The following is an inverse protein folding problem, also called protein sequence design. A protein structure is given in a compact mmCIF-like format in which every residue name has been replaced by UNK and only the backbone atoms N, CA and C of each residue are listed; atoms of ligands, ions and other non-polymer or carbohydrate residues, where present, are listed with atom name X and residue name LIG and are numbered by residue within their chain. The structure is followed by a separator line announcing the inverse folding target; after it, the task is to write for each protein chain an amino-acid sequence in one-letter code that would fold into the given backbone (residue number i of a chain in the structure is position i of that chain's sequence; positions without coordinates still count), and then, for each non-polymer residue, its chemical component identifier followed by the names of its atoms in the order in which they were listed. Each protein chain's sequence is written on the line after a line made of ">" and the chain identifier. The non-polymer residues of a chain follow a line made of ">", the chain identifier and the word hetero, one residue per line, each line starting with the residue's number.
data_IF_432525109211
#
_entry.id   IF_432525109211
#
_cell.length_a   1.000
_cell.length_b   1.000
_cell.length_c   1.000
_cell.angle_alpha   90.00
_cell.angle_beta   90.00
_cell.angle_gamma   90.00
#
_symmetry.space_group_name_H-M   'P 1'
#
loop_
_entity.id
_entity.type
_entity.pdbx_description
1 polymer ?
#
# COMPACT_ATOMS: atom_id res chain seq x y z
N UNK A 1 24.05 -6.03 9.56
CA UNK A 1 23.28 -5.80 10.78
C UNK A 1 22.02 -7.29 10.73
N UNK A 2 22.25 -7.37 11.94
CA UNK A 2 21.12 -8.79 12.11
C UNK A 2 19.65 -8.38 12.11
N UNK A 3 19.00 -9.40 11.55
CA UNK A 3 17.85 -9.23 11.56
C UNK A 3 16.58 -9.38 12.38
N UNK A 4 15.70 -8.12 12.50
CA UNK A 4 14.84 -8.31 13.47
C UNK A 4 13.48 -9.99 13.63
N UNK A 5 12.70 -9.87 14.52
CA UNK A 5 12.40 -10.83 14.44
C UNK A 5 11.18 -10.91 13.64
N UNK A 6 10.83 -9.63 12.82
CA UNK A 6 9.67 -9.77 12.02
C UNK A 6 10.28 -9.65 10.51
N UNK A 7 11.06 -9.48 10.47
CA UNK A 7 12.09 -9.89 8.95
C UNK A 7 12.43 -11.15 8.62
N UNK A 8 13.02 -11.63 9.78
CA UNK A 8 12.98 -12.98 10.01
C UNK A 8 12.00 -13.69 9.45
N UNK A 9 10.75 -13.75 10.01
CA UNK A 9 9.26 -14.09 10.08
C UNK A 9 9.06 -13.98 8.22
N UNK A 10 8.81 -12.97 8.07
CA UNK A 10 9.14 -12.62 6.60
C UNK A 10 9.51 -13.57 5.59
N UNK A 11 10.97 -13.70 5.92
CA UNK A 11 11.90 -14.96 5.48
C UNK A 11 11.74 -16.18 5.15
N UNK A 12 11.17 -16.33 6.69
CA UNK A 12 10.22 -17.92 6.56
C UNK A 12 8.89 -18.20 5.61
N UNK A 13 8.58 -17.24 5.53
CA UNK A 13 6.90 -17.01 4.87
C UNK A 13 7.23 -17.07 3.54
N UNK A 14 7.97 -16.48 3.18
CA UNK A 14 8.66 -16.73 1.74
C UNK A 14 9.32 -17.95 0.91
N UNK A 15 10.05 -18.22 2.43
CA UNK A 15 10.45 -19.94 1.96
C UNK A 15 9.10 -20.56 1.78
N UNK A 16 8.56 -20.87 2.67
CA UNK A 16 7.18 -21.94 2.96
C UNK A 16 6.51 -21.35 1.60
N UNK A 17 6.21 -20.43 1.42
CA UNK A 17 5.16 -20.18 0.14
C UNK A 17 5.91 -20.85 -1.21
N UNK A 18 6.84 -20.79 -1.06
CA UNK A 18 8.13 -21.13 -2.23
C UNK A 18 7.56 -22.41 -2.39
N UNK A 19 8.16 -23.20 -1.50
CA UNK A 19 8.41 -24.51 -1.20
C UNK A 19 6.63 -25.23 -1.22
N UNK A 20 5.18 -24.69 -0.69
CA UNK A 20 4.22 -24.59 -1.04
C UNK A 20 3.13 -24.76 -1.88
N UNK A 21 4.24 -23.78 -3.52
CA UNK A 21 3.27 -23.36 -4.46
C UNK A 21 2.54 -22.44 -4.06
N UNK A 22 2.32 -21.41 -3.20
CA UNK A 22 1.45 -20.31 -2.88
C UNK A 22 1.85 -19.13 -3.15
N UNK A 23 1.34 -18.38 -3.57
CA UNK A 23 1.16 -16.91 -3.91
C UNK A 23 0.76 -16.49 -3.11
N UNK A 24 1.99 -14.89 -2.58
CA UNK A 24 1.93 -13.95 -1.85
C UNK A 24 1.79 -12.36 -2.26
N UNK A 25 0.73 -12.26 -1.49
CA UNK A 25 0.37 -10.50 -1.19
C UNK A 25 0.49 -10.03 0.03
N UNK A 26 1.63 -8.99 -0.15
CA UNK A 26 2.00 -8.08 0.47
C UNK A 26 0.84 -6.24 0.92
N UNK A 27 1.02 -6.28 2.70
CA UNK A 27 0.60 -5.03 2.47
C UNK A 27 0.83 -4.47 3.60
N UNK A 28 2.05 -3.09 3.32
CA UNK A 28 2.84 -2.91 3.97
C UNK A 28 2.24 -1.47 4.41
N UNK A 29 2.48 -0.95 5.77
CA UNK A 29 1.99 0.34 5.94
C UNK A 29 3.38 0.96 6.93
N UNK A 30 3.79 2.45 7.23
CA UNK A 30 4.58 2.63 7.77
C UNK A 30 6.10 2.45 7.75
N UNK A 31 6.71 1.64 8.92
CA UNK A 31 7.72 0.68 9.13
C UNK A 31 7.62 -0.90 8.47
N UNK A 32 6.67 -1.54 8.34
CA UNK A 32 6.38 -2.47 7.90
C UNK A 32 6.74 -2.53 6.31
N UNK A 33 6.94 -1.87 5.25
CA UNK A 33 7.79 -1.58 4.22
C UNK A 33 8.84 -2.12 4.23
N UNK A 34 9.71 -1.23 5.34
CA UNK A 34 11.01 -1.44 5.73
C UNK A 34 11.32 -3.06 6.35
N UNK A 35 10.72 -3.66 6.73
CA UNK A 35 10.65 -5.09 6.99
C UNK A 35 10.46 -5.97 6.20
N UNK A 36 9.31 -5.78 5.27
CA UNK A 36 9.58 -6.25 3.66
C UNK A 36 10.53 -6.24 2.88
N UNK A 37 11.02 -4.83 2.70
CA UNK A 37 12.51 -4.54 2.12
C UNK A 37 13.60 -5.18 2.31
N UNK A 38 14.11 -5.10 3.32
CA UNK A 38 14.90 -5.52 4.17
C UNK A 38 14.73 -6.96 4.27
N UNK A 39 13.56 -7.48 4.10
CA UNK A 39 13.58 -9.16 4.59
C UNK A 39 14.00 -9.96 2.86
N UNK A 40 13.09 -9.11 1.88
CA UNK A 40 13.50 -9.62 0.17
C UNK A 40 14.73 -9.50 -0.04
N UNK A 41 15.33 -8.21 0.26
CA UNK A 41 16.98 -7.96 0.02
C UNK A 41 17.86 -9.21 0.67
N UNK A 42 17.34 -9.63 1.92
CA UNK A 42 18.12 -10.03 2.92
C UNK A 42 18.09 -11.63 2.03
N UNK A 43 16.87 -12.01 1.69
CA UNK A 43 16.31 -13.21 1.17
C UNK A 43 17.02 -13.61 0.07
N UNK A 44 16.91 -12.61 -1.08
CA UNK A 44 17.86 -12.24 -2.19
C UNK A 44 19.37 -12.95 -2.31
N UNK A 45 19.53 -12.13 -1.58
CA UNK A 45 21.34 -12.24 -0.81
C UNK A 45 21.86 -13.25 -0.07
N UNK A 46 21.14 -14.38 0.71
CA UNK A 46 21.37 -15.39 0.53
C UNK A 46 21.44 -16.94 -0.24
N UNK A 47 20.84 -16.20 -1.64
CA UNK A 47 20.34 -17.76 -2.57
C UNK A 47 18.40 -17.92 -2.10
N UNK A 48 17.45 -17.26 -1.65
CA UNK A 48 16.06 -17.48 -1.92
C UNK A 48 15.95 -16.10 -3.03
N UNK A 49 15.61 -16.88 -3.96
CA UNK A 49 15.34 -15.92 -5.47
C UNK A 49 13.94 -16.71 -5.58
N UNK A 50 13.03 -16.31 -6.70
CA UNK A 50 12.06 -16.75 -6.94
C UNK A 50 11.20 -16.95 -5.86
N UNK A 51 10.58 -15.54 -5.27
CA UNK A 51 9.78 -15.98 -4.49
C UNK A 51 8.38 -15.47 -4.90
N UNK A 52 7.78 -16.17 -4.80
CA UNK A 52 6.01 -16.09 -5.11
C UNK A 52 5.61 -14.96 -4.92
N UNK A 53 6.22 -13.61 -4.99
CA UNK A 53 5.26 -12.36 -4.45
C UNK A 53 4.49 -11.96 -5.75
N UNK A 54 3.12 -11.35 -5.57
CA UNK A 54 2.19 -11.53 -6.62
C UNK A 54 1.81 -10.18 -6.84
N UNK A 55 1.71 -9.20 -5.50
CA UNK A 55 1.29 -8.23 -5.67
C UNK A 55 1.82 -7.58 -4.35
N UNK A 56 2.62 -6.43 -4.07
CA UNK A 56 2.90 -5.74 -2.77
C UNK A 56 2.60 -4.52 -3.09
N UNK A 57 1.39 -3.96 -1.84
CA UNK A 57 1.10 -2.66 -1.83
C UNK A 57 1.84 -2.24 -0.21
N UNK A 58 1.87 -0.81 -1.22
CA UNK A 58 2.84 0.11 0.34
C UNK A 58 1.65 1.27 0.62
N UNK A 59 2.06 1.56 1.95
CA UNK A 59 0.98 2.44 2.27
C UNK A 59 1.54 3.91 3.14
N UNK A 60 2.20 4.78 2.73
CA UNK A 60 2.84 5.67 3.77
C UNK A 60 4.56 5.15 4.03
N UNK A 61 4.65 4.30 3.34
CA UNK A 61 5.57 3.36 3.74
C UNK A 61 7.27 3.80 4.26
N UNK A 62 8.10 3.94 5.03
CA UNK A 62 9.16 4.25 5.50
C UNK A 62 10.16 3.50 4.25
N UNK A 63 9.97 3.03 3.40
CA UNK A 63 10.79 2.09 2.16
C UNK A 63 10.49 3.33 0.91
N UNK A 64 11.46 3.51 0.06
CA UNK A 64 11.60 4.04 -1.05
C UNK A 64 11.10 2.60 -1.79
N UNK A 65 9.98 3.38 -2.40
CA UNK A 65 9.20 1.77 -2.95
C UNK A 65 9.95 1.61 -4.16
N UNK A 66 10.55 2.24 -4.91
CA UNK A 66 11.46 2.18 -6.47
C UNK A 66 12.60 0.98 -6.19
N UNK A 67 13.24 1.21 -5.10
CA UNK A 67 14.04 0.75 -4.56
C UNK A 67 13.46 -0.84 -4.69
N UNK A 68 12.17 -1.36 -4.05
CA UNK A 68 12.12 -2.60 -4.04
C UNK A 68 11.38 -3.19 -4.75
N UNK A 69 11.05 -1.99 -5.63
CA UNK A 69 10.02 -2.68 -7.42
C UNK A 69 11.10 -3.32 -7.98
N UNK A 70 12.48 -2.52 -8.21
CA UNK A 70 13.66 -3.02 -8.74
C UNK A 70 14.51 -4.27 -8.32
N UNK A 71 14.35 -4.40 -7.10
CA UNK A 71 14.85 -5.71 -6.08
C UNK A 71 13.74 -6.53 -6.45
N UNK A 72 12.29 -6.72 -6.51
CA UNK A 72 11.80 -7.80 -6.88
C UNK A 72 11.58 -8.21 -8.30
N UNK A 73 12.13 -7.27 -9.54
CA UNK A 73 12.17 -7.47 -10.49
C UNK A 73 13.25 -7.80 -10.94
N UNK A 74 14.37 -7.38 -10.45
CA UNK A 74 15.76 -7.74 -11.46
C UNK A 74 16.57 -8.78 -10.18
N UNK A 75 16.40 -8.75 -8.98
CA UNK A 75 17.02 -9.69 -7.95
C UNK A 75 16.79 -10.92 -7.45
N UNK A 76 15.31 -10.56 -7.23
CA UNK A 76 14.18 -11.88 -6.76
C UNK A 76 14.34 -12.76 -8.16
N UNK A 77 13.74 -12.12 -9.51
CA UNK A 77 13.51 -12.65 -10.64
C UNK A 77 12.00 -13.51 -10.39
N UNK A 78 11.61 -13.65 -11.65
CA UNK A 78 10.31 -14.48 -11.83
C UNK A 78 10.06 -15.62 -11.55
N UNK A 79 8.97 -15.93 -10.99
CA UNK A 79 8.22 -17.00 -10.26
C UNK A 79 7.25 -17.68 -11.24
N UNK A 80 6.91 -19.13 -11.26
CA UNK A 80 5.96 -20.12 -12.26
C UNK A 80 4.85 -20.07 -11.15
N UNK A 81 3.46 -20.24 -11.90
CA UNK A 81 2.15 -20.27 -11.37
C UNK A 81 1.39 -20.80 -12.14
N UNK A 82 0.36 -21.51 -11.42
CA UNK A 82 -0.62 -22.30 -12.24
C UNK A 82 -1.49 -21.28 -12.15
N UNK A 83 -2.21 -20.54 -13.67
CA UNK A 83 -3.68 -19.80 -13.27
C UNK A 83 -4.67 -20.68 -12.96
N UNK A 84 -5.88 -19.73 -13.12
CA UNK A 84 -6.99 -20.48 -12.84
C UNK A 84 -7.92 -21.31 -13.70
N UNK A 85 -7.02 -21.31 -14.72
CA UNK A 85 -7.17 -22.51 -15.95
C UNK A 85 -6.07 -23.82 -15.94
N UNK A 86 -5.82 -23.80 -15.17
CA UNK A 86 -4.60 -25.03 -15.41
C UNK A 86 -3.15 -24.47 -16.15
N UNK A 87 -2.97 -23.22 -16.52
CA UNK A 87 -2.03 -22.70 -17.36
C UNK A 87 -1.39 -22.38 -16.80
N UNK A 88 0.73 -23.24 -16.98
CA UNK A 88 1.98 -22.67 -16.33
C UNK A 88 2.07 -21.10 -16.95
N UNK A 89 2.02 -20.07 -15.82
CA UNK A 89 2.37 -18.79 -16.36
C UNK A 89 4.10 -18.35 -15.47
N UNK A 90 4.48 -17.09 -15.89
CA UNK A 90 5.43 -16.58 -15.17
C UNK A 90 5.19 -15.10 -14.80
N UNK A 91 5.68 -14.70 -13.48
CA UNK A 91 5.62 -13.51 -13.68
C UNK A 91 6.65 -12.92 -12.77
N UNK A 92 7.03 -11.19 -12.17
CA UNK A 92 7.70 -10.51 -11.72
C UNK A 92 7.26 -10.16 -10.26
N UNK A 93 5.78 -10.37 -9.94
CA UNK A 93 5.13 -9.80 -9.31
C UNK A 93 4.92 -8.27 -9.53
N UNK A 94 4.03 -7.53 -8.77
CA UNK A 94 3.62 -6.17 -8.79
C UNK A 94 3.82 -5.70 -7.75
N UNK A 95 4.08 -4.29 -7.66
CA UNK A 95 4.52 -3.22 -6.89
C UNK A 95 3.30 -1.96 -6.76
N UNK A 96 2.94 -1.82 -6.09
CA UNK A 96 2.03 -0.68 -5.70
C UNK A 96 2.67 0.17 -4.30
N UNK A 97 2.18 1.50 -5.04
CA UNK A 97 2.62 2.50 -3.67
C UNK A 97 1.25 3.47 -3.14
N UNK A 98 0.68 3.80 -2.38
CA UNK A 98 -0.16 4.81 -2.17
C UNK A 98 0.60 5.97 -0.89
N UNK A 99 0.87 7.51 -1.38
CA UNK A 99 1.71 8.05 -0.34
C UNK A 99 0.99 9.69 -0.37
N UNK A 100 0.44 9.84 0.96
CA UNK A 100 -0.47 11.37 1.04
C UNK A 100 0.79 12.65 0.98
N UNK A 101 0.53 13.58 0.68
CA UNK A 101 1.17 14.84 0.46
C UNK A 101 2.04 14.77 1.73
N UNK A 102 1.16 14.97 3.33
CA UNK A 102 2.09 15.33 3.80
C UNK A 102 2.44 13.78 4.72
N UNK A 103 2.40 12.77 4.45
CA UNK A 103 2.99 11.55 5.15
C UNK A 103 4.26 11.67 5.25
N UNK A 104 5.01 12.00 6.12
CA UNK A 104 6.21 12.02 7.06
C UNK A 104 6.86 11.36 6.60
N UNK A 105 6.47 9.89 7.06
CA UNK A 105 6.95 8.32 7.07
C UNK A 105 7.29 8.12 5.40
N UNK A 106 6.10 8.43 4.99
CA UNK A 106 6.30 7.84 3.20
C UNK A 106 6.84 8.87 2.20
N UNK A 107 7.30 10.40 2.50
CA UNK A 107 7.62 11.27 1.42
C UNK A 107 9.07 11.95 2.23
N UNK A 108 9.06 11.96 3.85
CA UNK A 108 9.53 13.31 4.20
C UNK A 108 9.28 14.48 3.77
N UNK A 109 8.77 15.08 5.10
CA UNK A 109 8.21 16.61 4.72
C UNK A 109 9.06 17.94 4.42
N UNK A 110 10.00 17.79 5.03
CA UNK A 110 10.90 18.53 4.10
C UNK A 110 11.44 18.54 2.69
N UNK A 111 10.93 19.37 1.99
CA UNK A 111 11.77 19.29 0.62
C UNK A 111 13.38 19.72 0.64
N UNK A 112 13.67 20.22 1.32
CA UNK A 112 15.41 20.25 1.25
C UNK A 112 15.99 19.27 2.25
N UNK A 113 15.24 18.09 2.85
CA UNK A 113 15.27 16.57 2.73
C UNK A 113 14.89 15.27 2.57
N UNK A 114 14.26 16.05 1.17
CA UNK A 114 13.58 14.52 0.36
C UNK A 114 14.97 13.64 -0.33
N UNK A 115 15.30 12.78 0.24
CA UNK A 115 16.14 12.16 -0.15
C UNK A 115 15.97 10.86 -0.67
N UNK A 116 16.47 9.91 -1.77
CA UNK A 116 16.39 8.39 -1.24
C UNK A 116 17.32 8.03 -0.32
N UNK A 117 18.14 8.75 0.45
CA UNK A 117 18.85 8.38 1.52
C UNK A 117 18.31 9.10 2.64
N UNK A 118 16.85 9.49 2.96
CA UNK A 118 16.29 9.27 3.87
C UNK A 118 14.95 8.23 4.09
N UNK A 119 14.54 7.97 4.82
CA UNK A 119 13.23 6.95 4.86
C UNK A 119 12.40 7.42 4.46
N UNK A 120 11.54 6.83 3.24
CA UNK A 120 10.51 6.59 2.10
C UNK A 120 11.03 7.48 1.22
N UNK A 121 10.90 8.91 0.87
CA UNK A 121 11.17 9.51 -0.30
C UNK A 121 10.55 9.28 -1.63
N UNK A 122 8.78 8.85 -1.19
CA UNK A 122 8.43 8.18 -2.33
C UNK A 122 7.19 9.64 -2.80
N UNK A 123 7.08 9.54 -3.90
CA UNK A 123 5.91 10.83 -4.49
C UNK A 123 4.33 9.95 -4.61
N UNK A 124 4.02 11.56 -3.98
CA UNK A 124 2.61 11.78 -3.49
C UNK A 124 1.98 10.96 -4.46
N UNK A 125 0.92 10.12 -4.22
CA UNK A 125 -0.23 10.05 -5.14
C UNK A 125 -1.86 10.80 -4.68
N UNK A 126 -1.62 11.66 -3.79
CA UNK A 126 -2.36 12.89 -3.45
C UNK A 126 -2.77 13.41 -2.18
N UNK A 127 -3.27 14.55 -1.93
CA UNK A 127 -3.38 15.34 -0.85
C UNK A 127 -2.68 16.64 -1.16
N UNK A 128 -2.56 17.69 -0.18
CA UNK A 128 -1.98 18.78 -0.40
C UNK A 128 -1.09 19.02 0.24
N UNK A 129 -0.22 20.30 -0.62
CA UNK A 129 0.95 20.57 0.27
C UNK A 129 0.86 21.95 1.38
N UNK A 130 0.28 22.64 1.42
CA UNK A 130 -0.19 23.76 2.60
C UNK A 130 -1.02 23.43 3.63
N UNK A 131 -1.11 22.61 4.23
CA UNK A 131 -1.52 21.97 5.91
C UNK A 131 -0.46 21.65 6.79
N UNK A 132 0.17 22.64 7.29
CA UNK A 132 1.09 22.58 8.50
C UNK A 132 1.11 21.33 9.30
N UNK A 133 -0.15 20.98 9.47
CA UNK A 133 -1.07 20.12 10.71
C UNK A 133 -1.21 18.68 10.49
N UNK A 134 -1.18 18.86 8.77
CA UNK A 134 -2.33 17.60 8.18
C UNK A 134 -1.30 16.32 8.88
N UNK A 135 -1.55 15.62 9.59
CA UNK A 135 -1.32 14.09 9.76
C UNK A 135 -2.07 12.74 9.41
N UNK A 136 -1.31 12.83 7.89
CA UNK A 136 -2.77 11.73 7.25
C UNK A 136 -1.89 10.02 7.46
N UNK A 137 -0.68 10.08 8.00
CA UNK A 137 0.17 8.54 7.94
C UNK A 137 -1.06 7.34 8.53
N UNK A 138 -2.17 7.90 8.80
CA UNK A 138 -3.03 6.69 9.49
C UNK A 138 -4.17 6.56 8.66
N UNK A 139 -4.37 7.40 7.64
CA UNK A 139 -5.96 7.37 6.67
C UNK A 139 -5.34 7.30 5.47
N UNK A 140 -5.78 5.85 5.38
CA UNK A 140 -5.75 5.26 3.94
C UNK A 140 -6.58 4.70 4.00
N UNK A 141 -7.66 5.07 2.31
CA UNK A 141 -8.97 4.86 2.13
C UNK A 141 -8.64 3.68 0.92
N UNK A 142 -9.26 2.54 1.42
CA UNK A 142 -9.62 1.61 -0.24
C UNK A 142 -10.67 1.63 -0.66
N UNK A 143 -11.43 2.33 -0.63
CA UNK A 143 -12.78 2.34 -0.48
C UNK A 143 -13.22 4.30 -0.63
N UNK A 144 -14.10 4.80 -1.36
CA UNK A 144 -14.38 6.05 -1.28
C UNK A 144 -15.64 5.85 -0.32
N UNK A 145 -15.93 6.62 0.79
CA UNK A 145 -17.08 6.48 1.47
C UNK A 145 -18.11 7.10 0.57
N UNK A 146 -19.40 6.82 0.99
CA UNK A 146 -20.71 6.85 0.32
C UNK A 146 -21.10 7.94 0.79
N UNK A 147 -21.47 8.82 0.13
CA UNK A 147 -22.04 10.50 0.39
C UNK A 147 -23.13 10.45 1.80
N UNK A 148 -24.04 9.50 1.77
CA UNK A 148 -24.50 9.41 2.91
C UNK A 148 -24.24 8.42 3.64
N UNK A 149 -25.13 7.94 4.92
CA UNK A 149 -24.90 7.26 5.83
C UNK A 149 -25.77 5.93 4.95
N UNK A 150 -25.39 5.07 4.92
CA UNK A 150 -25.82 3.34 4.81
C UNK A 150 -25.83 2.31 5.26
N UNK A 151 -26.56 1.25 5.26
CA UNK A 151 -26.14 -0.03 5.95
C UNK A 151 -25.71 -1.42 4.43
N UNK A 152 -25.64 -1.66 5.20
CA UNK A 152 -24.78 -3.21 4.14
C UNK A 152 -26.17 -3.68 3.06
N UNK A 153 -27.42 -3.16 3.81
CA UNK A 153 -28.84 -3.50 2.41
C UNK A 153 -28.86 -2.46 1.30
N UNK A 154 -27.77 -1.04 1.91
CA UNK A 154 -28.40 -0.25 1.06
C UNK A 154 -28.91 0.75 1.60
N UNK A 155 -29.83 0.64 2.48
CA UNK A 155 -30.86 1.80 3.42
C UNK A 155 -30.16 3.02 4.13
N UNK A 156 -31.18 3.99 3.93
CA UNK A 156 -29.98 5.34 4.64
C UNK A 156 -30.70 4.63 6.33
N UNK A 157 -29.43 5.30 7.19
CA UNK A 157 -29.53 4.93 7.95
C UNK A 157 -28.97 6.36 8.96
N UNK A 158 -29.63 6.51 10.43
CA UNK A 158 -28.41 7.51 11.08
C UNK A 158 -27.52 7.70 11.64
N UNK A 159 -26.86 8.05 12.61
CA UNK A 159 -25.50 8.07 13.23
C UNK A 159 -25.93 7.08 15.02
N UNK A 160 -26.83 6.31 14.55
CA UNK A 160 -26.99 5.73 15.82
C UNK A 160 -27.39 4.29 14.76
N UNK A 161 -27.65 4.14 13.82
CA UNK A 161 -27.77 3.02 12.77
C UNK A 161 -28.90 2.49 12.54
N UNK A 162 -29.81 3.35 12.96
CA UNK A 162 -31.36 3.10 12.45
C UNK A 162 -31.61 3.88 11.57
N UNK A 163 -32.49 2.39 10.55
CA UNK A 163 -33.40 2.95 9.11
C UNK A 163 -33.85 4.17 9.73
N UNK A 164 -33.67 5.03 8.10
CA UNK A 164 -34.44 6.46 7.99
C UNK A 164 -34.99 6.23 6.82
N UNK A 165 -36.21 7.54 6.58
CA UNK A 165 -36.63 7.67 5.17
C UNK A 165 -35.42 8.46 4.30
N UNK A 166 -35.84 8.65 2.93
CA UNK A 166 -34.34 9.49 2.43
C UNK A 166 -34.72 11.15 2.62
N UNK A 167 -35.95 11.27 3.00
CA UNK A 167 -35.76 12.97 3.20
C UNK A 167 -35.07 13.29 4.52
N UNK A 168 -34.72 12.20 5.12
CA UNK A 168 -33.91 12.38 6.43
C UNK A 168 -32.97 11.96 6.78
N UNK A 169 -32.09 11.65 5.26
CA UNK A 169 -30.49 10.94 5.27
C UNK A 169 -29.34 11.60 6.25
N UNK A 170 -28.65 10.89 6.41
CA UNK A 170 -27.27 11.88 7.09
C UNK A 170 -26.20 12.01 6.02
N UNK A 171 -25.70 13.04 6.30
CA UNK A 171 -24.23 12.99 5.69
C UNK A 171 -23.16 12.65 6.20
N UNK A 172 -22.51 11.36 5.57
CA UNK A 172 -21.35 10.49 5.91
C UNK A 172 -19.88 11.33 6.24
N UNK A 173 -19.78 11.38 7.76
CA UNK A 173 -18.97 12.03 8.13
C UNK A 173 -17.21 11.55 7.63
N UNK A 174 -17.35 10.03 7.54
CA UNK A 174 -16.16 9.95 6.67
C UNK A 174 -16.00 10.04 5.37
N UNK A 175 -16.70 10.45 4.90
CA UNK A 175 -16.82 11.20 3.20
C UNK A 175 -16.49 12.49 3.26
N UNK A 176 -17.00 13.40 4.22
CA UNK A 176 -16.20 14.47 4.01
C UNK A 176 -14.90 14.61 4.63
N UNK A 177 -14.10 13.70 5.27
CA UNK A 177 -12.69 13.51 5.71
C UNK A 177 -11.68 13.24 4.88
N UNK A 178 -12.41 12.18 4.20
CA UNK A 178 -11.84 12.05 2.87
C UNK A 178 -11.53 13.03 2.18
N UNK A 179 -12.89 13.33 1.57
CA UNK A 179 -12.42 14.54 0.04
C UNK A 179 -11.46 15.76 1.44
N UNK A 180 -11.56 15.80 2.47
CA UNK A 180 -10.33 16.92 2.73
C UNK A 180 -9.31 16.50 3.20
N UNK A 181 -9.04 15.84 3.42
CA UNK A 181 -7.69 15.16 3.51
C UNK A 181 -6.91 14.51 1.85
N UNK A 182 -7.69 14.03 1.23
CA UNK A 182 -6.86 13.35 -0.08
C UNK A 182 -7.22 14.36 -1.37
N UNK A 183 -8.66 15.06 -1.17
CA UNK A 183 -8.52 16.02 -2.32
C UNK A 183 -8.90 15.48 -3.92
N UNK A 184 -9.83 13.99 -3.84
CA UNK A 184 -10.00 13.66 -5.19
C UNK A 184 -10.25 14.73 -6.10
N UNK A 185 -9.98 14.19 -7.56
CA UNK A 185 -10.17 14.97 -8.52
C UNK A 185 -10.65 13.65 -9.73
N UNK A 186 -11.10 14.66 -10.57
CA UNK A 186 -11.81 14.12 -12.04
C UNK A 186 -11.55 12.31 -12.48
N UNK A 187 -10.15 13.27 -12.33
CA UNK A 187 -9.10 11.67 -12.95
C UNK A 187 -8.65 11.26 -12.13
N UNK A 188 -8.85 11.07 -11.20
CA UNK A 188 -8.36 10.70 -9.70
C UNK A 188 -9.44 10.59 -8.42
N UNK A 189 -10.40 10.04 -8.47
CA UNK A 189 -11.84 9.58 -7.62
C UNK A 189 -11.14 9.05 -6.35
N UNK A 190 -10.29 7.97 -6.47
CA UNK A 190 -9.14 8.03 -5.02
C UNK A 190 -8.30 7.95 -4.96
N UNK A 191 -7.47 8.93 -4.29
CA UNK A 191 -5.69 8.85 -4.68
C UNK A 191 -5.09 8.54 -3.26
N UNK A 192 -6.30 7.67 -2.80
CA UNK A 192 -5.52 6.56 -1.64
C UNK A 192 -5.40 5.49 -1.97
N UNK A 193 -6.09 4.89 -3.35
CA UNK A 193 -5.53 3.45 -3.72
C UNK A 193 -3.92 3.46 -4.08
N UNK A 194 -3.03 2.97 -4.15
CA UNK A 194 -2.33 2.74 -4.35
C UNK A 194 -2.10 2.53 -5.79
N UNK A 195 -1.16 3.27 -7.04
CA UNK A 195 -0.66 3.10 -7.63
C UNK A 195 0.45 2.05 -8.88
N UNK A 196 0.53 1.71 -9.64
CA UNK A 196 1.82 0.13 -9.90
C UNK A 196 3.23 1.46 -9.82
N UNK A 197 4.07 0.89 -9.53
CA UNK A 197 5.56 1.29 -9.71
C UNK A 197 6.06 0.69 -10.55
N UNK A 198 6.66 0.98 -11.69
CA UNK A 198 7.37 0.27 -12.83
C UNK A 198 8.81 0.40 -11.87
N UNK A 199 9.18 -0.99 -12.03
CA UNK A 199 10.72 -1.29 -12.18
C UNK A 199 11.28 -0.56 -13.24
N UNK A 200 12.47 0.33 -12.82
CA UNK A 200 13.43 1.16 -13.88
C UNK A 200 14.69 0.17 -13.64
#
# INVERSE_FOLDING_TARGET
>A
MPLTTAEKANVKLYQYAKDNKYQIDLSNHSRGGLTASVALQYANRNGLTNIPIRESRFYGTATHVQDYANQLAHVNGSYRYLDKNNQEKTSNGTVKSAVHYTDFVGRTPLIGLRSKYIVGGNEPTGGVENTWFTYSHSSYFAEVPNKDLINEKGDYIDEKGYKVEEKNKVANEYRKEFNDKWQPTKNNLNPSLPKIVTPE
#
